data_IF_660177917010
#
_entry.id   IF_660177917010
#
_cell.length_a   1.000
_cell.length_b   1.000
_cell.length_c   1.000
_cell.angle_alpha   90.00
_cell.angle_beta   90.00
_cell.angle_gamma   90.00
#
_symmetry.space_group_name_H-M   'P 1'
#
loop_
_entity.id
_entity.type
_entity.pdbx_description
1 polymer ?
#
# COMPACT_ATOMS: atom_id res chain seq x y z
N UNK A 1 -49.76 -41.76 -15.16
CA UNK A 1 -48.83 -43.03 -14.50
C UNK A 1 -47.72 -43.16 -14.76
N UNK A 2 -46.57 -43.29 -14.08
CA UNK A 2 -46.14 -44.17 -13.39
C UNK A 2 -44.84 -44.99 -13.67
N UNK A 3 -43.77 -44.99 -13.59
CA UNK A 3 -42.84 -45.13 -12.40
C UNK A 3 -41.68 -45.35 -12.15
N UNK A 4 -40.64 -44.63 -12.14
CA UNK A 4 -39.05 -45.03 -11.57
C UNK A 4 -37.95 -45.54 -11.95
N UNK A 5 -37.46 -44.88 -12.39
CA UNK A 5 -35.65 -45.05 -11.51
C UNK A 5 -34.29 -45.47 -12.24
N UNK A 6 -33.47 -44.95 -12.47
CA UNK A 6 -32.27 -45.33 -12.45
C UNK A 6 -31.10 -43.93 -11.67
N UNK A 7 -30.94 -44.20 -10.97
CA UNK A 7 -29.97 -43.08 -9.95
C UNK A 7 -28.11 -44.13 -10.17
N UNK A 8 -27.59 -43.30 -10.83
CA UNK A 8 -26.00 -43.37 -10.95
C UNK A 8 -25.41 -41.87 -10.27
N UNK A 9 -24.28 -42.45 -9.35
CA UNK A 9 -24.01 -41.31 -8.68
C UNK A 9 -22.83 -40.94 -9.27
N UNK A 10 -22.25 -40.35 -8.71
CA UNK A 10 -20.18 -39.51 -9.07
C UNK A 10 -20.29 -39.08 -10.39
N UNK A 11 -20.40 -38.19 -10.63
CA UNK A 11 -19.27 -36.98 -11.19
C UNK A 11 -19.87 -35.89 -11.18
N UNK A 12 -19.21 -35.58 -9.77
CA UNK A 12 -17.77 -34.50 -9.44
C UNK A 12 -17.42 -33.62 -10.35
N UNK A 13 -17.82 -32.48 -9.93
CA UNK A 13 -17.45 -30.89 -9.82
C UNK A 13 -16.06 -31.25 -10.81
N UNK A 14 -16.18 -30.54 -12.32
CA UNK A 14 -15.42 -29.85 -12.55
C UNK A 14 -15.41 -28.20 -12.82
N UNK A 15 -15.51 -27.78 -11.63
CA UNK A 15 -15.52 -26.05 -11.66
C UNK A 15 -13.76 -26.11 -11.12
N UNK A 16 -12.38 -26.24 -12.34
CA UNK A 16 -11.45 -26.19 -12.03
C UNK A 16 -11.28 -25.13 -13.62
N UNK A 17 -10.88 -24.01 -13.41
CA UNK A 17 -10.03 -23.70 -12.26
C UNK A 17 -8.80 -22.73 -12.85
N UNK A 18 -9.07 -21.55 -13.66
CA UNK A 18 -7.93 -20.40 -13.67
C UNK A 18 -7.91 -19.03 -13.11
N UNK A 19 -7.44 -18.61 -12.69
CA UNK A 19 -6.96 -17.59 -12.15
C UNK A 19 -6.12 -18.00 -10.77
N UNK A 20 -5.12 -18.42 -11.35
CA UNK A 20 -4.02 -18.18 -9.93
C UNK A 20 -2.60 -17.51 -11.22
N UNK A 21 -2.65 -16.35 -11.46
CA UNK A 21 -1.11 -15.80 -11.09
C UNK A 21 -1.43 -14.24 -11.24
N UNK A 22 -1.71 -13.83 -9.98
CA UNK A 22 -1.69 -12.32 -10.05
C UNK A 22 -0.94 -12.56 -8.50
N UNK A 23 0.58 -12.34 -8.65
CA UNK A 23 1.37 -12.19 -7.39
C UNK A 23 0.87 -11.48 -6.49
N UNK A 24 0.62 -11.58 -4.92
CA UNK A 24 0.06 -10.60 -4.21
C UNK A 24 1.23 -10.29 -3.37
N UNK A 25 1.93 -9.19 -4.16
CA UNK A 25 2.73 -8.42 -4.01
C UNK A 25 2.07 -7.27 -3.05
N UNK A 26 1.54 -7.52 -2.01
CA UNK A 26 0.93 -6.53 -1.45
C UNK A 26 2.12 -6.08 -1.28
N UNK A 27 2.29 -4.57 -0.84
CA UNK A 27 3.10 -3.23 -0.61
C UNK A 27 2.88 -3.33 0.84
N UNK A 28 4.44 -3.94 1.15
CA UNK A 28 4.57 -3.19 2.73
C UNK A 28 4.81 -2.28 3.35
N UNK A 29 3.55 -1.81 4.27
CA UNK A 29 3.60 -0.58 4.58
C UNK A 29 3.71 -0.43 6.62
N UNK A 30 4.95 0.09 6.86
CA UNK A 30 5.55 0.18 8.48
C UNK A 30 5.85 1.71 7.90
N UNK A 31 4.82 2.52 8.96
CA UNK A 31 4.93 3.99 9.12
C UNK A 31 5.24 4.11 10.17
N UNK A 32 5.98 5.85 10.44
CA UNK A 32 5.35 6.14 11.67
C UNK A 32 4.82 8.14 11.38
N UNK A 33 4.22 8.91 11.99
CA UNK A 33 3.86 10.06 11.89
C UNK A 33 3.93 10.97 12.52
N UNK A 34 4.05 11.82 12.54
CA UNK A 34 4.09 13.22 13.58
C UNK A 34 4.25 14.16 12.80
N UNK A 35 2.81 15.09 13.69
CA UNK A 35 2.44 16.45 13.33
C UNK A 35 2.41 17.76 14.56
N UNK A 36 2.28 18.55 14.67
CA UNK A 36 2.52 19.47 15.44
C UNK A 36 1.37 20.33 15.67
N UNK A 37 1.11 21.45 16.42
CA UNK A 37 -0.33 22.51 16.11
C UNK A 37 -0.21 23.26 15.80
N UNK A 38 0.97 23.48 14.62
CA UNK A 38 1.21 24.60 13.22
C UNK A 38 0.67 23.95 12.32
N UNK A 39 0.54 22.92 12.30
CA UNK A 39 -0.17 21.96 10.77
C UNK A 39 1.11 21.99 9.86
N UNK A 40 2.47 21.92 10.71
CA UNK A 40 3.49 20.72 9.97
C UNK A 40 3.18 19.39 10.78
N UNK A 41 3.85 18.32 9.34
CA UNK A 41 3.60 17.35 9.75
C UNK A 41 5.42 16.12 9.10
N UNK A 42 5.89 15.10 9.59
CA UNK A 42 6.68 14.49 9.21
C UNK A 42 5.99 13.23 9.15
N UNK A 43 5.56 12.76 7.79
CA UNK A 43 5.52 11.08 7.51
C UNK A 43 6.83 10.21 6.92
N UNK A 44 6.66 9.65 7.54
CA UNK A 44 7.72 8.21 7.19
C UNK A 44 7.34 7.03 6.62
N UNK A 45 7.71 6.30 5.34
CA UNK A 45 7.66 5.02 4.78
C UNK A 45 8.63 4.12 4.84
N UNK A 46 8.54 3.03 5.14
CA UNK A 46 9.12 1.72 4.48
C UNK A 46 8.44 1.22 3.72
N UNK A 47 8.43 1.03 2.27
CA UNK A 47 8.11 0.00 1.43
C UNK A 47 9.45 -0.77 0.63
N UNK A 48 8.20 -1.64 0.28
CA UNK A 48 9.51 -2.88 -0.05
C UNK A 48 9.31 -3.04 -2.10
N UNK A 49 8.60 -1.96 -2.83
CA UNK A 49 8.29 -0.93 -4.04
C UNK A 49 9.77 -0.47 -4.54
N UNK A 50 10.28 -0.95 -5.55
CA UNK A 50 11.55 -0.43 -6.43
C UNK A 50 11.33 0.88 -6.47
N UNK A 51 12.56 1.90 -5.54
CA UNK A 51 12.97 3.27 -5.94
C UNK A 51 13.50 3.56 -7.10
N UNK A 52 13.24 3.70 -8.55
CA UNK A 52 14.03 4.48 -8.99
C UNK A 52 13.33 5.72 -8.73
N UNK A 53 14.77 6.73 -9.60
CA UNK A 53 14.69 8.05 -9.12
C UNK A 53 13.24 8.72 -9.87
N UNK A 54 12.92 7.77 -10.88
CA UNK A 54 12.02 8.49 -11.98
C UNK A 54 10.23 7.60 -10.97
N UNK A 55 10.65 7.19 -10.13
CA UNK A 55 9.35 6.49 -9.46
C UNK A 55 8.35 7.23 -8.67
N UNK A 56 8.35 8.76 -9.68
CA UNK A 56 7.01 9.00 -9.57
C UNK A 56 5.30 8.37 -9.48
N UNK A 57 5.79 7.28 -10.11
CA UNK A 57 4.96 6.40 -10.54
C UNK A 57 3.49 5.53 -9.09
N UNK A 58 3.29 4.40 -9.32
CA UNK A 58 2.26 3.83 -8.59
C UNK A 58 2.67 3.27 -6.99
N UNK A 59 3.83 3.12 -7.23
CA UNK A 59 4.85 2.97 -5.48
C UNK A 59 4.64 4.56 -4.58
N UNK A 60 4.64 5.67 -5.32
CA UNK A 60 4.21 6.94 -4.58
C UNK A 60 2.92 7.34 -4.65
N UNK A 61 2.60 6.74 -4.77
CA UNK A 61 0.97 7.32 -5.26
C UNK A 61 -0.02 6.11 -4.02
N UNK A 62 0.99 4.83 -3.79
CA UNK A 62 0.46 4.18 -2.50
C UNK A 62 0.76 5.12 -1.37
N UNK A 63 2.00 5.60 -1.41
CA UNK A 63 2.33 6.03 0.00
C UNK A 63 2.18 7.31 -0.27
N UNK A 64 1.55 7.98 -1.07
CA UNK A 64 0.63 9.48 -0.73
C UNK A 64 -1.05 9.31 -0.12
N UNK A 65 -1.36 7.91 -0.75
CA UNK A 65 -2.57 7.38 -0.11
C UNK A 65 -2.62 7.04 1.48
N UNK A 66 -1.52 6.54 1.95
CA UNK A 66 -1.20 6.04 3.09
C UNK A 66 -0.50 7.15 3.95
N UNK A 67 -0.52 8.18 3.12
CA UNK A 67 -0.61 9.41 3.79
C UNK A 67 -1.84 10.11 4.25
N UNK A 68 -2.20 10.20 3.00
CA UNK A 68 -3.81 10.65 3.43
C UNK A 68 -4.27 10.17 4.61
N UNK A 69 -4.78 8.89 4.69
CA UNK A 69 -5.30 7.84 5.47
C UNK A 69 -4.43 8.14 6.84
N UNK A 70 -3.61 8.49 6.97
CA UNK A 70 -2.71 8.68 8.80
C UNK A 70 -3.24 10.66 8.82
N UNK A 71 -3.07 11.34 7.64
CA UNK A 71 -4.07 13.05 8.33
C UNK A 71 -5.15 12.62 8.03
N UNK A 72 -6.27 12.11 7.88
CA UNK A 72 -7.89 11.99 7.86
C UNK A 72 -7.37 10.87 9.15
N UNK A 73 -6.78 10.18 10.09
CA UNK A 73 -7.11 9.13 11.58
C UNK A 73 -6.70 10.25 12.57
N UNK A 74 -5.86 11.16 11.93
CA UNK A 74 -5.29 12.66 13.02
C UNK A 74 -6.36 13.53 12.79
N UNK A 75 -7.35 13.44 11.59
CA UNK A 75 -8.32 14.72 12.04
C UNK A 75 -7.40 15.65 11.53
N UNK A 76 -6.52 15.98 10.71
CA UNK A 76 -5.99 17.20 10.59
C UNK A 76 -5.71 17.39 8.85
N UNK A 77 -5.01 18.45 8.33
CA UNK A 77 -4.80 19.24 6.84
C UNK A 77 -6.27 18.70 6.14
N UNK A 78 -7.70 18.87 6.96
CA UNK A 78 -8.72 18.70 5.98
C UNK A 78 -9.17 19.64 5.12
N UNK A 79 -8.41 20.92 4.70
CA UNK A 79 -8.38 21.74 3.54
C UNK A 79 -6.85 21.37 2.48
N UNK A 80 -6.42 20.19 2.78
CA UNK A 80 -5.75 19.64 2.06
C UNK A 80 -4.21 20.00 2.89
N UNK A 81 -3.21 19.31 2.08
CA UNK A 81 -2.04 19.70 2.20
C UNK A 81 -0.76 20.12 1.13
N UNK A 82 0.14 20.34 1.55
CA UNK A 82 1.27 20.37 0.80
C UNK A 82 3.15 19.32 1.26
N UNK A 83 3.15 18.86 0.38
CA UNK A 83 4.51 18.13 0.31
C UNK A 83 5.43 19.46 0.62
N UNK A 84 6.47 19.73 1.30
CA UNK A 84 7.77 20.43 1.07
C UNK A 84 8.98 19.82 0.72
N UNK A 85 9.00 18.32 1.61
CA UNK A 85 10.36 17.66 1.49
C UNK A 85 10.00 16.10 0.96
N UNK A 86 10.82 15.91 0.24
CA UNK A 86 10.85 13.90 -0.16
C UNK A 86 12.72 13.92 0.29
N UNK A 87 12.15 12.76 1.08
CA UNK A 87 13.76 12.29 1.12
C UNK A 87 13.91 10.60 1.56
N UNK A 88 15.14 10.36 0.45
CA UNK A 88 15.05 8.93 0.93
C UNK A 88 16.27 8.79 1.79
N UNK A 89 16.01 7.75 3.09
CA UNK A 89 16.95 7.76 4.17
C UNK A 89 17.57 6.25 3.97
N UNK A 90 18.70 6.17 3.57
CA UNK A 90 19.41 5.13 3.39
C UNK A 90 19.79 4.32 4.86
N UNK A 91 19.20 3.03 4.73
CA UNK A 91 19.30 2.76 6.18
C UNK A 91 20.72 1.77 6.07
N UNK A 92 21.47 2.27 7.08
CA UNK A 92 23.05 1.67 6.87
C UNK A 92 22.57 0.26 7.02
N UNK A 93 22.20 -0.82 7.38
CA UNK A 93 22.19 -1.81 7.94
C UNK A 93 21.23 -2.59 6.87
N UNK A 94 20.32 -2.19 6.26
CA UNK A 94 19.32 -2.58 5.15
C UNK A 94 20.20 -3.24 4.27
N UNK A 95 20.00 -4.42 3.82
CA UNK A 95 20.83 -4.96 2.33
C UNK A 95 20.62 -4.65 1.18
N UNK A 96 21.60 -4.89 0.03
CA UNK A 96 20.56 -3.88 -1.06
C UNK A 96 19.89 -4.74 -1.94
N UNK A 97 18.58 -3.79 -1.86
CA UNK A 97 17.20 -4.42 -1.93
C UNK A 97 16.40 -3.23 -2.01
N UNK A 98 15.21 -3.51 -2.93
CA UNK A 98 14.08 -2.43 -3.20
C UNK A 98 13.44 -1.92 -1.36
N UNK A 99 14.21 -2.15 -0.49
CA UNK A 99 13.60 -1.61 0.58
C UNK A 99 14.05 -0.45 1.09
N UNK A 100 13.75 0.98 1.21
CA UNK A 100 14.57 2.12 1.31
C UNK A 100 12.67 2.92 2.34
N UNK A 101 13.48 3.47 3.44
CA UNK A 101 12.78 4.42 4.29
C UNK A 101 12.69 5.97 3.37
N UNK A 102 11.32 6.34 3.14
CA UNK A 102 11.01 7.52 2.57
C UNK A 102 10.73 8.42 3.56
N UNK A 103 10.95 9.89 3.77
CA UNK A 103 10.46 10.55 4.83
C UNK A 103 10.17 11.74 3.56
N UNK A 104 8.43 11.99 4.12
CA UNK A 104 8.25 13.62 3.57
C UNK A 104 7.78 14.17 4.95
N UNK A 105 8.67 15.74 4.28
CA UNK A 105 8.12 16.57 5.41
C UNK A 105 6.84 17.43 4.64
N UNK A 106 5.57 18.06 5.21
CA UNK A 106 4.72 18.64 4.75
C UNK A 106 3.85 19.59 5.59
N UNK A 107 3.10 20.75 5.10
CA UNK A 107 2.08 21.75 6.02
C UNK A 107 0.33 21.13 5.57
N UNK A 108 -0.18 21.59 6.42
CA UNK A 108 -1.89 21.94 5.75
C UNK A 108 -1.41 22.79 5.48
N UNK A 109 -2.82 23.00 4.47
CA UNK A 109 -3.20 24.28 3.64
C UNK A 109 -4.16 25.31 4.64
#
# INVERSE_FOLDING_TARGET
MAMFRRIDPVRTLAFAGLVLVGGCNDPVRVDSFVSDPSGAFVYTAQTNTVMTPNDDGEAERIRFDWLAQQLSDHGICGAGYVIEIRRLVDAPDTPPGNAHEVVYTGRCL
#
